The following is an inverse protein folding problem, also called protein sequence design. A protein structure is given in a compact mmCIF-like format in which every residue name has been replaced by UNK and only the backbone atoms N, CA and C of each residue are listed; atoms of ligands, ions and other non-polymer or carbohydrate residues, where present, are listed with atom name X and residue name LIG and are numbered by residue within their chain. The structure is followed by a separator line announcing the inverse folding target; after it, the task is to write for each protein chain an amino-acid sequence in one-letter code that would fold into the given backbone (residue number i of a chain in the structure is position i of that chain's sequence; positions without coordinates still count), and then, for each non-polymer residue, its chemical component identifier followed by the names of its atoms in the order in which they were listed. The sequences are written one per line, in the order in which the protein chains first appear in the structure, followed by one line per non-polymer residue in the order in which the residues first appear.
data_IF_892741530039
#
_entry.id   IF_892741530039
#
_cell.length_a   1.000
_cell.length_b   1.000
_cell.length_c   1.000
_cell.angle_alpha   90.00
_cell.angle_beta   90.00
_cell.angle_gamma   90.00
#
_symmetry.space_group_name_H-M   'P 1'
#
loop_
_entity.id
_entity.type
_entity.pdbx_description
1 polymer ?
#
# COMPACT_ATOMS: atom_id res chain seq x y z
N UNK A 1 -49.60 -40.20 4.20
CA UNK A 1 -48.61 -39.41 3.96
C UNK A 1 -48.44 -38.86 3.04
N UNK A 2 -49.21 -37.39 2.89
CA UNK A 2 -49.06 -36.51 1.81
C UNK A 2 -48.75 -35.38 2.64
N UNK A 3 -47.79 -34.35 1.78
CA UNK A 3 -46.81 -33.45 3.06
C UNK A 3 -47.81 -32.49 3.70
N UNK A 4 -47.31 -32.50 4.75
CA UNK A 4 -48.25 -31.31 5.91
C UNK A 4 -47.13 -30.48 5.71
N UNK A 5 -46.82 -29.64 5.15
CA UNK A 5 -46.15 -28.66 4.31
C UNK A 5 -46.72 -27.10 3.73
N UNK A 6 -48.06 -27.94 3.85
CA UNK A 6 -49.40 -26.43 4.02
C UNK A 6 -49.56 -25.67 4.75
N UNK A 7 -47.89 -25.48 5.44
CA UNK A 7 -48.12 -24.25 6.35
C UNK A 7 -47.32 -23.14 5.87
N UNK A 8 -48.19 -22.23 5.94
CA UNK A 8 -48.08 -21.15 6.74
C UNK A 8 -46.63 -20.15 6.11
N UNK A 9 -46.81 -19.27 4.85
CA UNK A 9 -46.19 -18.16 4.55
C UNK A 9 -46.70 -17.84 3.19
N UNK A 10 -47.65 -16.84 3.24
CA UNK A 10 -47.02 -15.27 3.40
C UNK A 10 -48.66 -14.54 3.21
N UNK A 11 -49.39 -13.94 4.45
CA UNK A 11 -50.50 -13.21 3.80
C UNK A 11 -49.90 -11.65 4.10
N UNK A 12 -48.92 -10.88 2.68
CA UNK A 12 -48.32 -9.73 3.04
C UNK A 12 -47.22 -9.76 2.20
N UNK A 13 -47.36 -9.38 0.62
CA UNK A 13 -46.68 -8.69 0.07
C UNK A 13 -46.08 -10.35 -0.93
N UNK A 14 -46.96 -10.48 -2.03
CA UNK A 14 -46.03 -11.34 -3.09
C UNK A 14 -44.67 -10.42 -3.77
N UNK A 15 -44.09 -10.88 -3.76
CA UNK A 15 -42.94 -10.25 -4.35
C UNK A 15 -43.73 -9.26 -5.85
N UNK A 16 -42.76 -8.46 -6.10
CA UNK A 16 -43.39 -7.02 -7.40
C UNK A 16 -43.33 -8.23 -8.70
N UNK A 17 -42.33 -9.24 -8.65
CA UNK A 17 -42.65 -9.88 -9.92
C UNK A 17 -43.89 -10.74 -9.69
N UNK A 18 -44.44 -11.34 -8.60
CA UNK A 18 -45.66 -11.93 -8.71
C UNK A 18 -47.03 -10.77 -9.51
N UNK A 19 -47.00 -9.77 -8.93
CA UNK A 19 -48.04 -9.07 -9.53
C UNK A 19 -47.90 -8.68 -11.11
N UNK A 20 -46.09 -8.73 -11.62
CA UNK A 20 -46.50 -8.51 -13.09
C UNK A 20 -46.80 -9.82 -13.65
N UNK A 21 -46.46 -10.77 -13.00
CA UNK A 21 -47.48 -11.95 -13.58
C UNK A 21 -48.87 -12.28 -13.93
N UNK A 22 -49.10 -11.24 -12.95
CA UNK A 22 -50.81 -11.89 -12.22
C UNK A 22 -51.47 -10.57 -13.64
N UNK A 23 -51.15 -9.37 -13.62
CA UNK A 23 -51.46 -8.42 -14.68
C UNK A 23 -51.28 -8.36 -16.11
N UNK A 24 -50.40 -9.75 -16.54
CA UNK A 24 -50.04 -10.24 -17.57
C UNK A 24 -51.28 -11.25 -18.05
N UNK A 25 -51.51 -11.89 -17.34
CA UNK A 25 -52.62 -12.99 -17.55
C UNK A 25 -53.81 -12.42 -17.87
N UNK A 26 -54.05 -11.43 -16.96
CA UNK A 26 -55.20 -10.48 -17.07
C UNK A 26 -55.27 -9.53 -18.75
N UNK A 27 -54.27 -9.56 -19.35
CA UNK A 27 -54.29 -9.23 -21.04
C UNK A 27 -53.81 -7.90 -20.57
N UNK A 28 -53.18 -7.25 -19.88
CA UNK A 28 -52.85 -5.97 -19.60
C UNK A 28 -51.08 -5.42 -20.66
N UNK A 29 -50.90 -4.07 -21.21
CA UNK A 29 -50.02 -4.22 -22.07
C UNK A 29 -49.18 -4.08 -21.18
N UNK A 30 -47.33 -4.37 -21.29
CA UNK A 30 -46.52 -4.39 -20.79
C UNK A 30 -46.21 -2.87 -20.40
N UNK A 31 -46.46 -1.57 -20.46
CA UNK A 31 -46.54 -0.03 -20.62
C UNK A 31 -47.57 -0.32 -18.92
N UNK A 32 -48.55 -0.67 -19.21
CA UNK A 32 -49.63 -0.41 -18.09
C UNK A 32 -49.20 -1.36 -16.94
N UNK A 33 -48.82 -2.14 -17.40
CA UNK A 33 -47.84 -3.06 -16.04
C UNK A 33 -47.51 -2.15 -15.57
N UNK A 34 -46.29 -1.77 -16.11
CA UNK A 34 -44.88 -0.56 -16.01
C UNK A 34 -46.05 0.34 -14.95
N UNK A 35 -46.84 1.41 -15.28
CA UNK A 35 -47.68 2.04 -14.93
C UNK A 35 -48.04 1.46 -13.27
N UNK A 36 -48.55 0.83 -13.42
CA UNK A 36 -49.44 -0.20 -12.32
C UNK A 36 -48.59 -0.69 -11.34
N UNK A 37 -47.05 -1.67 -11.28
CA UNK A 37 -46.69 -1.60 -10.83
C UNK A 37 -45.39 -1.12 -10.24
N UNK A 38 -45.17 0.52 -11.13
CA UNK A 38 -44.06 1.30 -10.63
C UNK A 38 -42.77 1.39 -11.27
N UNK A 39 -43.01 0.40 -12.67
CA UNK A 39 -41.87 -0.70 -13.14
C UNK A 39 -41.44 0.43 -14.48
N UNK A 40 -40.24 0.32 -15.03
CA UNK A 40 -40.34 0.33 -16.80
C UNK A 40 -40.27 -0.68 -17.20
N UNK A 41 -40.83 -0.19 -18.25
CA UNK A 41 -41.42 -1.48 -19.43
C UNK A 41 -40.48 -1.92 -19.81
N UNK A 42 -39.07 -1.94 -19.84
CA UNK A 42 -37.91 -3.19 -20.07
C UNK A 42 -38.11 -3.51 -18.62
N UNK A 43 -38.12 -3.40 -17.67
CA UNK A 43 -38.01 -3.68 -16.84
C UNK A 43 -38.83 -5.34 -16.41
N UNK A 44 -40.21 -4.77 -16.79
CA UNK A 44 -41.34 -5.50 -16.83
C UNK A 44 -41.04 -6.99 -17.79
N UNK A 45 -40.93 -6.20 -19.34
CA UNK A 45 -40.19 -7.40 -20.89
C UNK A 45 -39.06 -8.17 -19.76
N UNK A 46 -38.53 -8.01 -19.26
CA UNK A 46 -37.37 -8.71 -18.75
C UNK A 46 -37.96 -9.83 -18.34
N UNK A 47 -38.77 -9.50 -17.13
CA UNK A 47 -39.36 -10.51 -15.91
C UNK A 47 -40.03 -11.25 -16.81
N UNK A 48 -41.25 -10.90 -17.87
CA UNK A 48 -42.20 -11.28 -18.50
C UNK A 48 -41.43 -12.75 -19.45
N UNK A 49 -40.19 -11.98 -19.74
CA UNK A 49 -39.15 -12.99 -20.72
C UNK A 49 -38.24 -13.73 -19.66
N UNK A 50 -38.26 -13.79 -18.12
CA UNK A 50 -37.89 -14.97 -17.76
C UNK A 50 -38.12 -16.09 -17.36
N UNK A 51 -40.10 -16.15 -17.79
CA UNK A 51 -40.43 -17.47 -17.64
C UNK A 51 -39.94 -18.21 -18.84
N UNK A 52 -39.81 -17.54 -20.09
CA UNK A 52 -40.24 -18.07 -21.50
C UNK A 52 -38.66 -18.54 -21.92
N UNK A 53 -37.71 -17.47 -21.25
CA UNK A 53 -35.95 -17.41 -21.89
C UNK A 53 -35.18 -18.50 -20.70
N UNK A 54 -35.45 -19.48 -20.52
CA UNK A 54 -34.68 -20.43 -19.98
C UNK A 54 -33.20 -20.32 -20.79
N UNK A 55 -32.48 -19.49 -20.64
CA UNK A 55 -31.08 -19.01 -20.64
C UNK A 55 -30.34 -20.54 -20.21
N UNK A 56 -30.08 -21.73 -21.22
CA UNK A 56 -29.30 -22.70 -20.85
C UNK A 56 -28.42 -22.30 -19.77
N UNK A 57 -28.34 -22.58 -18.62
CA UNK A 57 -27.37 -22.71 -18.01
C UNK A 57 -26.04 -23.49 -18.50
N UNK A 58 -25.33 -22.12 -18.40
CA UNK A 58 -23.81 -23.11 -18.75
C UNK A 58 -23.08 -22.12 -17.59
N UNK A 59 -22.63 -23.15 -17.09
CA UNK A 59 -22.28 -23.37 -15.39
C UNK A 59 -20.44 -22.94 -15.75
N UNK A 60 -20.07 -21.99 -15.10
CA UNK A 60 -18.81 -21.40 -15.38
C UNK A 60 -17.95 -22.07 -14.82
N UNK A 61 -18.09 -23.91 -14.41
CA UNK A 61 -17.37 -24.88 -14.04
C UNK A 61 -17.96 -25.78 -14.56
N UNK A 62 -17.03 -26.27 -15.65
CA UNK A 62 -16.03 -27.55 -15.79
C UNK A 62 -14.80 -26.87 -16.30
N UNK A 63 -14.10 -26.22 -15.60
CA UNK A 63 -12.32 -26.07 -16.39
C UNK A 63 -12.59 -27.96 -16.63
N UNK A 64 -12.38 -28.41 -17.47
CA UNK A 64 -11.55 -29.49 -18.20
C UNK A 64 -10.38 -29.41 -16.87
N UNK A 65 -10.06 -30.19 -15.74
CA UNK A 65 -9.04 -30.54 -14.66
C UNK A 65 -8.10 -31.38 -15.45
N UNK A 66 -8.21 -31.95 -16.25
CA UNK A 66 -7.36 -32.97 -17.58
C UNK A 66 -6.17 -32.02 -17.96
N UNK A 67 -6.65 -30.75 -18.56
CA UNK A 67 -5.84 -29.60 -18.63
C UNK A 67 -5.08 -28.91 -17.78
N UNK A 68 -5.39 -28.80 -16.66
CA UNK A 68 -4.54 -28.12 -15.72
C UNK A 68 -3.18 -28.65 -16.04
N UNK A 69 -2.16 -29.33 -15.87
CA UNK A 69 -0.94 -29.72 -16.05
C UNK A 69 -0.24 -28.71 -17.33
N UNK A 70 -1.05 -28.57 -18.42
CA UNK A 70 -0.92 -28.07 -19.50
C UNK A 70 -0.50 -26.49 -19.03
N UNK A 71 -1.32 -26.06 -18.65
CA UNK A 71 -1.95 -25.14 -18.20
C UNK A 71 -0.89 -24.51 -16.95
N UNK A 72 -0.50 -25.27 -16.09
CA UNK A 72 0.32 -25.06 -14.87
C UNK A 72 1.85 -24.84 -15.51
N UNK A 73 2.36 -25.74 -16.53
CA UNK A 73 3.09 -25.40 -17.00
C UNK A 73 3.58 -24.34 -17.42
N UNK A 74 2.90 -23.99 -18.09
CA UNK A 74 2.52 -23.01 -19.09
C UNK A 74 2.77 -21.23 -18.37
N UNK A 75 1.52 -21.59 -17.15
CA UNK A 75 2.15 -20.54 -15.85
C UNK A 75 3.28 -20.21 -15.65
N UNK A 76 3.85 -21.39 -14.90
CA UNK A 76 5.33 -21.29 -14.64
C UNK A 76 6.09 -21.06 -15.53
N UNK A 77 6.44 -21.44 -17.00
CA UNK A 77 7.06 -20.87 -17.85
C UNK A 77 6.93 -19.07 -17.73
N UNK A 78 5.93 -18.84 -17.67
CA UNK A 78 5.75 -16.86 -18.14
C UNK A 78 6.17 -16.46 -16.61
N UNK A 79 6.06 -16.72 -15.62
CA UNK A 79 6.53 -16.69 -14.45
C UNK A 79 8.03 -16.82 -14.30
N UNK A 80 9.11 -17.70 -14.90
CA UNK A 80 9.90 -18.02 -14.87
C UNK A 80 10.49 -16.82 -15.92
N UNK A 81 10.40 -16.24 -16.99
CA UNK A 81 10.54 -14.66 -17.45
C UNK A 81 9.90 -13.89 -16.74
N UNK A 82 8.98 -13.70 -16.38
CA UNK A 82 8.88 -12.68 -15.54
C UNK A 82 7.46 -12.61 -14.49
N UNK A 83 8.37 -12.79 -13.56
CA UNK A 83 7.56 -12.90 -11.68
C UNK A 83 6.50 -12.09 -11.85
N UNK A 84 6.02 -11.08 -12.12
CA UNK A 84 5.08 -10.35 -11.95
C UNK A 84 3.51 -10.40 -13.40
N UNK A 85 4.01 -11.51 -14.10
CA UNK A 85 2.67 -11.86 -14.61
C UNK A 85 1.08 -11.20 -14.66
N UNK A 86 0.85 -10.59 -15.18
CA UNK A 86 -0.81 -10.57 -14.27
C UNK A 86 -1.93 -11.37 -15.19
N UNK A 87 -2.78 -11.44 -14.45
CA UNK A 87 -4.16 -12.58 -14.66
C UNK A 87 -4.39 -12.52 -16.34
N UNK A 88 -4.51 -10.80 -16.97
CA UNK A 88 -4.41 -10.70 -18.24
C UNK A 88 -3.71 -11.12 -19.23
N UNK A 89 -2.28 -10.95 -18.94
CA UNK A 89 -1.59 -12.01 -19.99
C UNK A 89 -1.62 -12.92 -19.82
N UNK A 90 -1.51 -14.06 -18.55
CA UNK A 90 -2.03 -15.29 -18.82
C UNK A 90 -2.50 -15.68 -19.81
N UNK A 91 -4.32 -14.99 -19.03
CA UNK A 91 -5.56 -15.05 -20.44
C UNK A 91 -4.98 -15.17 -22.18
N UNK A 92 -4.77 -14.05 -22.53
CA UNK A 92 -4.34 -13.41 -23.22
C UNK A 92 -3.38 -14.71 -24.20
N UNK A 93 -2.20 -15.06 -23.03
CA UNK A 93 -1.24 -15.89 -23.45
C UNK A 93 -1.66 -17.56 -23.80
N UNK A 94 -2.74 -18.26 -22.73
CA UNK A 94 -3.62 -19.10 -23.00
C UNK A 94 -4.71 -19.03 -24.28
N UNK A 95 -5.05 -18.06 -24.50
CA UNK A 95 -6.32 -17.50 -25.24
C UNK A 95 -7.75 -18.43 -24.69
N UNK A 96 -7.94 -18.49 -23.65
CA UNK A 96 -8.83 -18.96 -22.97
C UNK A 96 -9.16 -18.19 -21.48
N UNK A 97 -10.43 -18.39 -20.93
CA UNK A 97 -10.89 -17.66 -20.00
C UNK A 97 -11.09 -19.18 -19.04
N UNK A 98 -10.17 -19.11 -18.18
CA UNK A 98 -9.41 -20.10 -16.92
C UNK A 98 -9.61 -19.22 -15.72
N UNK A 99 -10.10 -20.02 -14.46
CA UNK A 99 -9.70 -19.43 -13.32
C UNK A 99 -7.95 -19.74 -12.81
N UNK A 100 -7.25 -18.65 -13.41
CA UNK A 100 -5.97 -18.65 -13.37
C UNK A 100 -5.56 -18.56 -11.84
N UNK A 101 -6.08 -17.47 -11.32
CA UNK A 101 -5.66 -17.84 -9.62
C UNK A 101 -5.75 -19.07 -8.95
N UNK A 102 -7.05 -20.03 -9.51
CA UNK A 102 -7.11 -21.32 -8.55
C UNK A 102 -5.96 -21.95 -9.03
N UNK A 103 -5.31 -22.08 -10.66
CA UNK A 103 -3.97 -22.72 -11.15
C UNK A 103 -2.96 -22.23 -10.48
N UNK A 104 -2.79 -21.01 -10.07
CA UNK A 104 -1.68 -20.36 -9.39
C UNK A 104 -1.39 -21.29 -7.94
N UNK A 105 -2.67 -20.94 -7.60
CA UNK A 105 -2.06 -21.34 -5.88
C UNK A 105 -2.18 -23.09 -5.44
N UNK A 106 -2.60 -23.86 -6.77
CA UNK A 106 -2.38 -25.24 -7.03
C UNK A 106 -0.49 -25.66 -7.43
N UNK A 107 -0.40 -24.38 -7.81
CA UNK A 107 1.46 -24.17 -8.54
C UNK A 107 2.07 -24.33 -7.74
N UNK A 108 1.50 -23.81 -6.29
CA UNK A 108 2.52 -23.05 -5.08
C UNK A 108 2.82 -21.27 -5.25
N UNK A 109 2.25 -20.86 -6.56
CA UNK A 109 2.12 -19.67 -6.30
C UNK A 109 1.72 -19.01 -5.62
N UNK A 110 2.13 -18.08 -4.83
CA UNK A 110 1.53 -16.74 -3.65
C UNK A 110 1.69 -15.78 -4.17
N UNK A 111 0.10 -14.90 -4.06
CA UNK A 111 0.20 -13.62 -3.94
C UNK A 111 0.54 -12.98 -2.50
N UNK A 112 1.39 -11.94 -2.94
CA UNK A 112 2.58 -10.82 -2.49
C UNK A 112 2.18 -9.46 -3.02
N UNK A 113 1.96 -8.56 -1.91
CA UNK A 113 1.71 -7.07 -2.51
C UNK A 113 2.55 -6.51 -2.81
N UNK A 114 2.97 -5.68 -4.09
CA UNK A 114 4.21 -5.34 -4.25
C UNK A 114 4.76 -4.49 -3.27
N UNK A 115 5.86 -4.30 -2.67
CA UNK A 115 6.23 -3.21 -1.57
C UNK A 115 7.10 -2.18 -2.69
N UNK A 116 6.40 -0.99 -2.57
CA UNK A 116 7.60 -0.02 -3.02
C UNK A 116 8.92 0.27 -1.60
N UNK A 117 10.00 0.26 -2.44
CA UNK A 117 11.31 0.72 -2.17
C UNK A 117 12.41 1.03 -3.11
N UNK A 118 12.62 1.99 -2.07
CA UNK A 118 14.48 2.71 -2.80
C UNK A 118 15.11 1.22 -2.91
N UNK A 119 15.44 1.05 -3.83
CA UNK A 119 16.57 -0.08 -4.38
C UNK A 119 18.07 0.67 -4.36
N UNK A 120 18.72 0.41 -4.00
CA UNK A 120 20.25 0.36 -3.63
C UNK A 120 20.78 0.92 -5.10
N UNK A 121 21.45 2.03 -5.59
CA UNK A 121 22.37 1.52 -7.06
C UNK A 121 23.57 1.11 -7.05
N UNK A 122 23.37 0.74 -8.23
CA UNK A 122 24.28 -0.68 -8.28
C UNK A 122 25.80 -0.20 -7.97
N UNK A 123 25.86 1.19 -8.46
CA UNK A 123 27.57 1.87 -7.82
C UNK A 123 27.67 1.46 -6.40
N UNK A 124 26.64 1.96 -6.07
CA UNK A 124 26.42 2.44 -4.20
C UNK A 124 26.40 0.72 -3.25
N UNK A 125 26.10 -0.52 -3.83
CA UNK A 125 26.15 -1.89 -3.50
C UNK A 125 27.52 -2.35 -2.93
N UNK A 126 28.65 -1.95 -4.10
CA UNK A 126 30.26 -2.36 -2.97
C UNK A 126 30.35 -1.73 -2.17
N UNK A 127 30.26 -0.28 -2.09
CA UNK A 127 30.73 0.57 -1.17
C UNK A 127 30.19 0.51 0.21
N UNK A 128 29.03 0.28 -0.12
CA UNK A 128 28.12 -0.31 1.63
C UNK A 128 28.54 -1.36 1.92
N UNK A 129 28.19 -2.75 0.95
CA UNK A 129 29.33 -3.80 1.46
C UNK A 129 31.08 -4.22 2.35
N UNK A 130 31.51 -3.19 1.57
CA UNK A 130 32.97 -3.17 1.69
C UNK A 130 32.76 -2.21 3.17
N UNK A 131 32.49 -1.16 3.27
CA UNK A 131 32.04 -0.77 4.39
C UNK A 131 31.77 -1.65 5.71
N UNK A 132 31.04 -2.13 5.49
CA UNK A 132 30.07 -2.78 5.73
C UNK A 132 30.88 -4.29 6.83
N UNK A 133 31.92 -5.19 5.56
CA UNK A 133 32.74 -6.08 5.87
C UNK A 133 34.12 -5.30 6.50
N UNK A 134 34.30 -4.25 6.55
CA UNK A 134 35.55 -3.56 7.31
C UNK A 134 35.23 -3.46 9.06
N UNK A 135 33.73 -2.57 9.24
CA UNK A 135 33.77 -3.01 10.35
C UNK A 135 32.74 -4.11 11.26
N UNK A 136 32.86 -4.96 10.33
CA UNK A 136 32.62 -6.34 10.80
C UNK A 136 33.87 -6.82 11.34
N UNK A 137 35.47 -6.85 9.86
CA UNK A 137 36.57 -6.94 10.69
C UNK A 137 36.92 -6.77 12.00
N UNK A 138 36.87 -5.60 11.92
CA UNK A 138 37.33 -4.26 13.20
C UNK A 138 36.55 -4.96 14.61
N UNK A 139 35.34 -5.86 14.52
CA UNK A 139 34.81 -5.84 15.41
C UNK A 139 34.06 -4.48 16.20
N UNK A 140 33.49 -3.29 15.49
CA UNK A 140 33.23 -2.17 15.56
C UNK A 140 31.83 -2.29 16.60
N UNK A 141 31.89 -1.46 17.83
CA UNK A 141 30.66 -2.07 18.72
C UNK A 141 29.43 -0.97 18.33
N UNK A 142 30.13 0.58 17.72
CA UNK A 142 29.72 1.74 17.54
C UNK A 142 29.51 2.62 19.13
N UNK A 143 30.19 1.89 20.45
CA UNK A 143 29.75 2.42 21.20
C UNK A 143 30.08 4.05 21.68
N UNK A 144 31.09 4.56 20.90
CA UNK A 144 31.64 5.96 20.87
C UNK A 144 30.95 6.70 19.75
N UNK A 145 29.96 6.06 19.21
CA UNK A 145 29.03 7.10 17.84
C UNK A 145 28.16 7.37 18.45
N UNK A 146 27.62 8.93 18.06
CA UNK A 146 26.56 9.48 18.09
C UNK A 146 25.82 9.63 16.45
N UNK A 147 24.41 8.34 16.35
CA UNK A 147 24.07 8.54 15.45
C UNK A 147 23.00 10.08 15.08
N UNK A 148 23.59 10.75 14.26
CA UNK A 148 22.74 11.92 14.05
C UNK A 148 21.79 12.03 12.58
N UNK A 149 20.57 12.31 12.44
CA UNK A 149 19.66 12.72 11.46
C UNK A 149 18.78 13.75 11.46
N UNK A 150 18.12 13.84 10.17
CA UNK A 150 16.87 14.82 10.26
C UNK A 150 15.43 14.02 9.66
N UNK A 151 14.66 14.62 10.82
CA UNK A 151 13.48 13.90 10.25
C UNK A 151 12.17 14.99 10.23
N UNK A 152 11.30 14.76 9.20
CA UNK A 152 10.52 16.07 8.85
C UNK A 152 8.99 15.46 9.79
N UNK A 153 8.46 15.74 10.40
CA UNK A 153 7.29 15.40 11.23
C UNK A 153 6.04 16.44 10.59
N UNK A 154 5.34 16.08 9.94
CA UNK A 154 3.74 17.21 8.99
C UNK A 154 2.91 16.93 10.27
N UNK A 155 2.39 18.31 10.35
CA UNK A 155 1.88 18.92 11.96
C UNK A 155 0.12 18.31 11.89
N UNK A 156 -0.24 18.41 10.50
CA UNK A 156 -1.65 17.73 10.36
C UNK A 156 -1.42 16.35 9.57
N UNK A 157 -1.18 15.56 10.26
CA UNK A 157 -0.86 13.83 10.07
C UNK A 157 -2.15 12.97 10.44
N UNK A 158 -3.15 13.41 9.20
CA UNK A 158 -4.46 12.29 9.79
C UNK A 158 -4.37 11.13 9.64
N UNK A 159 -4.61 10.04 10.84
CA UNK A 159 -4.35 8.93 10.44
C UNK A 159 -4.92 8.38 9.37
N UNK A 160 -4.52 7.12 8.78
CA UNK A 160 -4.61 6.64 7.53
C UNK A 160 -6.37 5.66 7.39
N UNK A 161 -6.44 5.89 9.15
CA UNK A 161 -8.00 4.94 8.79
C UNK A 161 -8.76 6.66 9.42
N UNK A 162 -9.93 6.36 8.91
CA UNK A 162 -11.44 6.90 8.96
C UNK A 162 -12.59 6.56 8.68
N UNK A 163 -13.52 6.73 9.50
CA UNK A 163 -14.73 6.08 9.77
C UNK A 163 -15.93 6.93 9.03
N UNK A 164 -16.63 6.53 7.59
CA UNK A 164 -17.19 6.77 6.83
C UNK A 164 -18.40 6.40 6.95
N UNK A 165 -19.64 7.06 6.38
CA UNK A 165 -20.86 6.12 6.31
C UNK A 165 -20.74 5.21 5.09
N UNK A 166 -21.73 4.41 5.30
CA UNK A 166 -21.76 3.06 4.07
C UNK A 166 -22.03 3.74 2.38
N UNK A 167 -23.05 5.30 2.38
CA UNK A 167 -23.58 5.50 1.44
C UNK A 167 -23.06 6.27 0.62
N UNK A 168 -21.83 7.01 1.58
CA UNK A 168 -20.64 8.25 0.71
C UNK A 168 -19.74 7.38 0.63
N UNK A 169 -19.43 7.29 -0.82
CA UNK A 169 -18.21 6.67 -1.30
C UNK A 169 -17.02 7.64 -1.83
N UNK A 170 -16.93 9.28 -1.08
CA UNK A 170 -16.13 10.00 -1.20
C UNK A 170 -15.57 10.32 0.40
N UNK A 171 -15.88 10.06 0.74
CA UNK A 171 -16.09 10.60 2.48
C UNK A 171 -14.68 10.38 3.34
N UNK A 172 -13.86 8.84 2.64
CA UNK A 172 -13.18 8.98 3.13
C UNK A 172 -12.14 9.83 1.85
N UNK A 173 -11.99 10.35 0.93
CA UNK A 173 -11.05 10.91 0.45
C UNK A 173 -10.57 12.34 1.47
N UNK A 174 -9.75 12.77 2.05
CA UNK A 174 -9.29 13.90 2.68
C UNK A 174 -8.61 15.04 1.43
N UNK A 175 -9.12 15.85 1.56
CA UNK A 175 -8.17 17.10 0.87
C UNK A 175 -7.02 16.86 1.62
N UNK A 176 -5.92 16.82 0.91
CA UNK A 176 -4.54 16.79 1.22
C UNK A 176 -3.94 18.20 0.97
N UNK A 177 -3.45 19.32 1.13
CA UNK A 177 -3.08 20.15 0.44
C UNK A 177 -1.52 20.05 0.27
N UNK A 178 -1.68 20.53 -0.87
CA UNK A 178 -0.39 20.30 -1.88
C UNK A 178 0.80 20.23 -1.32
N UNK A 179 0.84 21.05 -0.16
CA UNK A 179 2.34 21.74 0.58
C UNK A 179 2.08 21.76 2.04
N UNK A 180 2.04 19.78 2.66
CA UNK A 180 1.34 20.10 4.46
C UNK A 180 2.54 20.83 5.12
N UNK A 181 2.00 21.58 5.78
CA UNK A 181 3.09 22.22 7.21
C UNK A 181 3.72 20.90 7.77
N UNK A 182 4.98 21.15 7.87
CA UNK A 182 6.18 20.38 8.31
C UNK A 182 7.30 21.29 9.15
N UNK A 183 7.34 20.73 10.75
CA UNK A 183 8.58 20.93 11.16
C UNK A 183 10.03 20.07 11.25
N UNK A 184 11.15 20.10 10.88
CA UNK A 184 12.26 19.37 10.80
C UNK A 184 12.79 19.59 12.19
N UNK A 185 13.55 18.16 12.58
CA UNK A 185 13.56 18.28 13.47
C UNK A 185 15.70 17.68 13.31
N UNK A 186 16.26 17.60 14.21
CA UNK A 186 17.76 17.52 14.41
C UNK A 186 17.62 16.67 15.67
N UNK A 187 18.17 15.31 15.62
CA UNK A 187 18.31 14.53 16.59
C UNK A 187 19.55 13.94 16.66
N UNK A 188 20.26 13.65 17.57
CA UNK A 188 21.66 12.82 17.55
C UNK A 188 21.41 11.79 18.63
N UNK A 189 21.42 10.21 18.72
CA UNK A 189 21.34 9.36 19.48
C UNK A 189 22.40 8.42 19.55
N UNK A 190 23.18 8.23 20.78
CA UNK A 190 24.50 7.17 21.12
C UNK A 190 23.97 5.96 22.15
N UNK A 191 25.09 4.76 22.30
CA UNK A 191 24.52 4.45 23.25
C UNK A 191 24.17 4.93 24.45
N UNK A 192 25.38 5.37 25.19
CA UNK A 192 25.06 6.61 26.18
C UNK A 192 23.68 7.13 26.43
N UNK A 193 23.31 7.58 25.58
CA UNK A 193 22.17 8.37 25.66
C UNK A 193 21.91 9.58 24.31
N UNK A 194 20.46 10.13 23.99
CA UNK A 194 20.24 11.16 23.37
C UNK A 194 20.86 12.52 23.37
N UNK A 195 21.28 13.55 22.36
CA UNK A 195 21.55 14.32 22.41
C UNK A 195 20.05 15.83 22.53
N UNK A 196 20.45 16.66 22.55
CA UNK A 196 18.69 17.56 23.02
C UNK A 196 18.05 17.57 21.48
N UNK A 197 17.42 17.85 21.02
CA UNK A 197 16.45 18.17 19.97
C UNK A 197 16.63 19.53 19.78
N UNK A 198 17.27 19.59 18.28
CA UNK A 198 17.36 20.77 17.41
C UNK A 198 15.64 20.75 16.94
N UNK A 199 14.72 21.73 16.82
CA UNK A 199 13.26 21.98 15.95
C UNK A 199 14.38 23.18 15.33
N UNK A 200 14.01 22.87 13.90
CA UNK A 200 14.28 23.97 13.19
C UNK A 200 12.26 24.14 12.53
N UNK A 201 12.29 25.40 12.49
CA UNK A 201 10.98 26.25 12.03
C UNK A 201 10.64 26.22 11.09
N UNK A 202 9.50 26.22 10.41
CA UNK A 202 8.89 25.51 9.23
C UNK A 202 9.03 26.32 7.78
N UNK A 203 9.86 27.41 8.40
CA UNK A 203 10.23 28.35 7.17
C UNK A 203 11.85 28.56 6.67
N UNK A 204 12.77 27.83 7.58
CA UNK A 204 13.61 27.91 8.04
C UNK A 204 14.72 26.74 6.88
N UNK A 205 15.55 27.79 5.67
CA UNK A 205 16.39 26.90 4.76
C UNK A 205 17.38 26.03 5.96
N UNK A 206 17.59 24.80 6.15
CA UNK A 206 18.55 24.27 6.57
C UNK A 206 19.64 24.40 5.76
N UNK A 207 20.74 25.02 6.14
CA UNK A 207 22.20 25.50 5.10
C UNK A 207 23.39 24.36 5.83
N UNK A 208 24.62 24.58 5.18
CA UNK A 208 25.41 24.23 6.34
C UNK A 208 26.01 24.65 7.05
N UNK A 209 25.74 26.56 7.48
CA UNK A 209 26.03 27.17 8.68
C UNK A 209 25.02 26.59 9.61
N UNK A 210 23.53 26.56 9.59
CA UNK A 210 22.89 26.05 10.70
C UNK A 210 23.58 24.49 11.04
N UNK A 211 23.60 23.90 9.97
CA UNK A 211 24.01 22.54 10.35
C UNK A 211 25.25 22.76 11.46
N UNK A 212 26.56 23.14 10.73
CA UNK A 212 27.26 23.40 12.02
C UNK A 212 27.25 24.05 13.14
N UNK A 213 26.70 24.99 13.38
CA UNK A 213 25.64 25.43 14.33
C UNK A 213 25.14 24.86 15.21
N UNK A 214 24.35 23.81 14.72
CA UNK A 214 23.88 22.57 15.60
C UNK A 214 24.48 21.88 16.21
N UNK A 215 25.83 21.48 15.49
CA UNK A 215 26.63 20.86 15.99
C UNK A 215 27.43 21.37 17.13
N UNK A 216 27.51 22.89 17.77
CA UNK A 216 28.36 23.34 18.32
C UNK A 216 27.51 22.95 19.39
N UNK A 217 26.25 24.11 19.10
CA UNK A 217 24.71 24.06 19.96
C UNK A 217 24.40 22.98 20.73
N UNK A 218 24.53 21.44 19.92
CA UNK A 218 23.64 19.88 20.48
C UNK A 218 24.53 19.12 20.28
N UNK A 219 25.36 18.77 19.30
CA UNK A 219 25.91 17.70 19.57
C UNK A 219 27.55 17.59 20.15
N UNK A 220 28.13 18.82 20.48
CA UNK A 220 29.76 18.78 20.73
C UNK A 220 29.00 19.04 22.42
N UNK A 221 28.02 19.75 23.37
CA UNK A 221 27.80 19.36 24.67
C UNK A 221 27.52 18.27 25.07
N UNK A 222 26.44 17.39 24.29
CA UNK A 222 25.86 15.83 24.42
C UNK A 222 27.64 15.15 24.22
N UNK A 223 28.33 14.99 23.67
CA UNK A 223 29.32 14.71 23.35
C UNK A 223 30.76 14.61 24.19
N UNK A 224 30.34 16.23 24.76
CA UNK A 224 31.46 16.42 25.97
C UNK A 224 30.51 15.69 27.31
N UNK A 225 29.48 15.89 27.26
CA UNK A 225 29.03 15.12 28.60
C UNK A 225 28.60 14.15 28.86
N UNK A 226 28.36 13.02 27.59
CA UNK A 226 28.23 11.59 28.19
C UNK A 226 29.54 10.41 27.98
N UNK A 227 30.52 11.52 26.63
CA UNK A 227 32.13 10.86 26.29
C UNK A 227 33.26 11.76 26.64
N UNK A 228 32.92 12.44 27.01
CA UNK A 228 33.98 13.27 27.75
C UNK A 228 35.27 14.18 26.11
N UNK A 229 34.07 14.49 25.28
CA UNK A 229 34.62 14.44 23.99
C UNK A 229 35.56 13.09 22.87
N UNK A 230 35.46 12.16 23.63
CA UNK A 230 35.80 10.91 22.99
C UNK A 230 34.60 10.26 22.17
N UNK A 231 34.13 10.73 21.00
CA UNK A 231 33.28 10.10 20.16
C UNK A 231 33.18 10.98 18.93
N UNK A 232 32.93 9.90 17.95
CA UNK A 232 32.47 9.85 16.88
C UNK A 232 30.76 10.66 16.53
N UNK A 233 30.82 11.90 15.16
CA UNK A 233 29.57 11.32 15.30
C UNK A 233 29.59 10.83 13.43
N UNK A 234 28.55 10.33 13.08
CA UNK A 234 28.00 9.02 12.02
C UNK A 234 26.59 10.26 11.19
N UNK A 235 26.44 10.81 10.29
CA UNK A 235 25.82 11.50 9.67
C UNK A 235 25.59 10.79 8.09
N UNK A 236 24.64 11.40 7.16
CA UNK A 236 24.49 10.77 6.10
C UNK A 236 24.83 11.79 4.94
N UNK A 237 25.25 11.37 3.47
CA UNK A 237 26.42 12.39 2.91
C UNK A 237 25.14 13.53 2.29
N UNK A 238 24.31 14.28 2.58
CA UNK A 238 23.74 15.42 2.31
C UNK A 238 24.26 16.30 1.76
N UNK A 239 24.42 17.32 1.01
CA UNK A 239 25.03 18.16 0.20
C UNK A 239 25.39 19.31 1.51
N UNK A 240 24.66 19.52 2.10
CA UNK A 240 24.80 20.25 3.68
C UNK A 240 25.99 19.50 4.55
N UNK A 241 25.81 17.90 5.00
CA UNK A 241 26.74 17.69 5.29
C UNK A 241 28.31 17.55 4.66
N UNK A 242 28.59 17.33 3.56
CA UNK A 242 29.45 17.66 2.63
C UNK A 242 30.20 18.75 1.93
N UNK A 243 29.73 19.92 2.10
CA UNK A 243 29.84 21.37 1.93
C UNK A 243 31.21 21.23 2.19
N UNK A 244 32.24 21.91 1.82
CA UNK A 244 33.13 22.57 2.16
C UNK A 244 33.42 23.04 3.18
N UNK A 245 32.40 24.20 3.28
CA UNK A 245 32.11 25.05 4.67
C UNK A 245 32.42 23.70 5.91
N UNK A 246 30.92 22.86 6.22
CA UNK A 246 30.95 21.90 6.74
C UNK A 246 31.86 21.14 7.22
N UNK A 247 32.86 20.59 6.51
CA UNK A 247 34.11 19.79 6.37
C UNK A 247 35.41 20.63 7.12
N UNK A 248 35.18 21.63 6.56
CA UNK A 248 36.13 22.86 7.42
C UNK A 248 36.00 22.85 8.86
N UNK A 249 34.61 23.27 8.91
CA UNK A 249 34.40 23.75 10.67
C UNK A 249 34.40 22.47 11.09
N UNK A 250 33.76 21.29 10.83
CA UNK A 250 34.20 20.04 11.70
C UNK A 250 35.82 19.93 12.09
N UNK A 251 36.46 20.29 11.39
CA UNK A 251 37.78 19.79 11.38
C UNK A 251 38.21 21.13 12.41
N UNK A 252 38.12 22.33 12.47
CA UNK A 252 38.05 22.84 13.29
C UNK A 252 37.36 22.65 14.66
N UNK A 253 36.30 22.26 14.79
CA UNK A 253 36.17 22.21 16.40
C UNK A 253 36.04 20.90 16.64
N UNK A 254 37.04 19.98 15.94
CA UNK A 254 37.47 18.30 16.34
C UNK A 254 35.94 17.65 16.64
N UNK A 255 35.53 17.74 15.34
CA UNK A 255 34.32 16.96 15.19
C UNK A 255 35.08 15.49 14.11
N UNK A 256 35.09 14.21 14.65
CA UNK A 256 35.40 13.26 14.20
C UNK A 256 34.39 12.53 13.35
N UNK A 257 34.20 12.03 12.35
CA UNK A 257 33.13 11.39 11.52
C UNK A 257 33.52 10.05 11.29
N UNK A 258 32.07 9.02 11.52
CA UNK A 258 32.68 7.64 11.42
C UNK A 258 32.39 6.94 9.93
#
# INVERSE_FOLDING_TARGET
LHCKYLLMFIQGMGSAYDRVFALNDEGKSMSQIGDLCGMDRRKVKGILESLTNVKEYHPYSLIDKSKWPDIKRRIEELHEINSEVTISQVIDDIKRAYSVSQVRESSGLIRKQRKYGHFVREANRPKRLEWALARTAEKEMFSNVFFADEASVEIDNKTSFVWVQACDPYAHIAERPKHPQRVMIWLAISMMGPAEIKIVGPRESFKSEDYCKVLEDFYLPAATALYGGYCRLAHDNAPVHTSAFTKTRMTEIAVEVN
#
